data_IF_554876067509
#
_entry.id   IF_554876067509
#
_cell.length_a   1.000
_cell.length_b   1.000
_cell.length_c   1.000
_cell.angle_alpha   90.00
_cell.angle_beta   90.00
_cell.angle_gamma   90.00
#
_symmetry.space_group_name_H-M   'P 1'
#
loop_
_entity.id
_entity.type
_entity.pdbx_description
1 polymer ?
#
# COMPACT_ATOMS: atom_id res chain seq x y z
N UNK A 1 -9.81 8.22 -0.91
CA UNK A 1 -10.25 7.22 -0.44
C UNK A 1 -9.41 5.68 0.25
N UNK A 2 -9.44 4.80 -1.02
CA UNK A 2 -8.59 3.48 -0.62
C UNK A 2 -7.46 3.52 0.21
N UNK A 3 -6.23 4.48 -0.77
CA UNK A 3 -5.28 4.53 -0.39
C UNK A 3 -5.00 5.10 0.86
N UNK A 4 -5.87 6.08 1.87
CA UNK A 4 -6.05 6.50 2.74
C UNK A 4 -6.50 5.38 4.16
N UNK A 5 -7.24 4.80 3.72
CA UNK A 5 -8.19 3.47 4.09
C UNK A 5 -6.55 2.54 4.83
N UNK A 6 -6.19 1.78 3.31
CA UNK A 6 -4.84 1.04 3.56
C UNK A 6 -4.04 1.87 4.71
N UNK A 7 -3.69 3.01 3.88
CA UNK A 7 -2.57 3.56 4.47
C UNK A 7 -2.79 3.62 6.64
N UNK A 8 -3.98 4.04 7.12
CA UNK A 8 -4.66 3.51 8.65
C UNK A 8 -4.05 2.49 8.80
N UNK A 9 -4.44 1.57 8.31
CA UNK A 9 -4.38 -0.18 8.12
C UNK A 9 -2.83 -0.09 8.71
N UNK A 10 -2.06 0.60 7.35
CA UNK A 10 -0.39 0.19 7.60
C UNK A 10 -0.10 0.97 9.00
N UNK A 11 -0.62 1.99 9.49
CA UNK A 11 -0.28 2.71 10.40
C UNK A 11 -0.65 2.10 11.59
N UNK A 12 -1.72 1.47 11.92
CA UNK A 12 -2.58 0.69 13.24
C UNK A 12 -1.17 -0.05 13.50
N UNK A 13 -0.51 -0.75 12.47
CA UNK A 13 0.65 -1.98 13.00
C UNK A 13 1.60 -1.56 13.79
N UNK A 14 1.91 -0.22 13.91
CA UNK A 14 2.93 0.57 14.11
C UNK A 14 2.54 0.86 16.01
N UNK A 15 1.54 0.54 16.26
CA UNK A 15 1.04 1.00 17.48
C UNK A 15 1.15 -0.27 18.10
N UNK A 16 1.34 -1.16 17.78
CA UNK A 16 1.59 -2.86 18.13
C UNK A 16 2.19 -2.78 19.87
N UNK A 17 1.49 -3.38 20.91
CA UNK A 17 1.84 -3.59 21.96
C UNK A 17 1.85 -5.09 22.38
N UNK A 18 2.62 -5.61 23.53
CA UNK A 18 2.24 -7.36 23.45
C UNK A 18 1.56 -7.49 24.23
N UNK A 19 0.78 -6.75 25.15
CA UNK A 19 -0.34 -6.69 25.72
C UNK A 19 -2.04 -6.78 24.84
N UNK A 20 -1.44 -6.48 23.82
CA UNK A 20 -2.87 -5.86 23.10
C UNK A 20 -3.65 -7.49 22.24
N UNK A 21 -4.66 -7.68 22.68
CA UNK A 21 -5.91 -8.55 22.14
C UNK A 21 -5.51 -9.08 20.83
N UNK A 22 -5.26 -10.00 20.13
CA UNK A 22 -4.77 -10.41 18.92
C UNK A 22 -5.47 -9.88 18.04
N UNK A 23 -7.03 -9.89 17.97
CA UNK A 23 -8.16 -9.40 17.28
C UNK A 23 -8.06 -7.70 16.68
N UNK A 24 -7.12 -6.71 18.05
CA UNK A 24 -7.55 -5.44 17.72
C UNK A 24 -5.77 -5.08 16.67
N UNK A 25 -4.77 -5.94 17.02
CA UNK A 25 -3.33 -5.55 17.03
C UNK A 25 -3.57 -6.28 14.92
N UNK A 26 -3.97 -7.52 15.49
CA UNK A 26 -3.16 -8.19 13.76
C UNK A 26 -4.81 -8.33 12.91
N UNK A 27 -6.49 -8.52 13.68
CA UNK A 27 -7.65 -8.80 12.59
C UNK A 27 -7.93 -7.62 12.13
N UNK A 28 -7.89 -6.65 12.42
CA UNK A 28 -8.71 -5.11 12.43
C UNK A 28 -7.28 -4.32 11.35
N UNK A 29 -6.40 -4.37 11.96
CA UNK A 29 -5.31 -3.93 10.94
C UNK A 29 -5.27 -4.45 9.65
N UNK A 30 -5.13 -5.87 9.18
CA UNK A 30 -5.43 -6.22 8.30
C UNK A 30 -6.39 -6.27 7.58
N UNK A 31 -7.88 -6.55 8.42
CA UNK A 31 -8.95 -6.34 7.48
C UNK A 31 -9.12 -4.70 6.57
N UNK A 32 -8.62 -3.62 7.16
CA UNK A 32 -8.56 -2.08 7.35
C UNK A 32 -7.57 -2.41 5.80
N UNK A 33 -6.19 -2.61 5.62
CA UNK A 33 -5.40 -2.88 4.66
C UNK A 33 -6.05 -2.98 3.65
N UNK A 34 -6.60 -4.25 3.59
CA UNK A 34 -7.75 -5.41 2.64
C UNK A 34 -8.57 -4.35 2.36
N UNK A 35 -9.36 -4.04 2.71
CA UNK A 35 -10.44 -3.21 2.46
C UNK A 35 -9.60 -1.84 1.72
N UNK A 36 -8.74 -1.11 2.16
CA UNK A 36 -7.79 -0.18 1.27
C UNK A 36 -7.76 -0.54 -0.25
N UNK A 37 -7.10 -1.35 0.03
CA UNK A 37 -6.47 -1.72 -1.48
C UNK A 37 -7.19 -2.63 -2.20
N UNK A 38 -8.51 -2.86 -1.40
CA UNK A 38 -9.59 -3.27 -2.60
C UNK A 38 -10.58 -2.48 -3.57
N UNK A 39 -10.58 -1.17 -2.32
CA UNK A 39 -11.28 0.34 -2.24
C UNK A 39 -10.31 1.31 -3.47
N UNK A 40 -8.92 0.38 -3.66
CA UNK A 40 -8.16 1.68 -4.95
C UNK A 40 -8.20 0.93 -5.73
N UNK A 41 -7.87 -0.83 -5.61
CA UNK A 41 -7.16 -0.99 -6.98
C UNK A 41 -8.82 -1.50 -8.18
N UNK A 42 -9.89 -1.23 -8.06
CA UNK A 42 -10.61 -1.55 -8.78
C UNK A 42 -11.19 -0.32 -9.14
N UNK A 43 -11.24 1.28 -8.45
CA UNK A 43 -11.47 1.87 -9.80
C UNK A 43 -9.82 2.77 -10.36
N UNK A 44 -8.56 2.39 -9.90
CA UNK A 44 -7.47 2.59 -10.45
C UNK A 44 -7.52 1.75 -11.78
N UNK A 45 -7.93 0.09 -11.98
CA UNK A 45 -7.88 -0.24 -13.05
C UNK A 45 -8.88 -0.29 -14.12
N UNK A 46 -10.12 0.79 -13.59
CA UNK A 46 -10.92 1.08 -14.31
C UNK A 46 -10.69 2.69 -15.33
N UNK A 47 -9.67 3.43 -14.19
CA UNK A 47 -9.69 4.65 -14.98
C UNK A 47 -8.48 4.45 -15.59
N UNK A 48 -7.58 3.60 -15.35
CA UNK A 48 -6.10 3.16 -16.44
C UNK A 48 -7.04 2.84 -17.86
N UNK A 49 -8.19 2.39 -17.86
CA UNK A 49 -8.50 1.63 -18.98
C UNK A 49 -9.36 2.42 -19.70
N UNK A 50 -10.40 3.13 -19.04
CA UNK A 50 -11.62 3.77 -19.69
C UNK A 50 -11.44 4.59 -20.83
N UNK A 51 -10.44 5.39 -20.85
CA UNK A 51 -10.25 6.38 -21.92
C UNK A 51 -8.89 6.10 -23.11
N UNK A 52 -8.72 4.84 -22.77
CA UNK A 52 -7.57 4.16 -23.77
C UNK A 52 -8.14 3.03 -25.15
N UNK A 53 -7.56 3.71 -26.07
CA UNK A 53 -8.19 2.74 -27.32
C UNK A 53 -7.81 1.23 -26.88
N UNK A 54 -8.55 0.18 -27.89
CA UNK A 54 -8.30 -0.85 -27.79
C UNK A 54 -7.08 -1.91 -27.83
N UNK A 55 -6.57 -0.70 -28.73
CA UNK A 55 -4.72 -1.01 -29.23
C UNK A 55 -4.07 -0.82 -28.59
N UNK A 56 -3.68 0.54 -27.80
CA UNK A 56 -2.94 1.10 -26.60
C UNK A 56 -3.25 0.12 -24.95
N UNK A 57 -4.43 -0.29 -24.76
CA UNK A 57 -4.69 -1.04 -23.33
C UNK A 57 -3.65 -1.93 -23.40
N UNK A 58 -2.99 -2.25 -24.02
CA UNK A 58 -1.70 -3.44 -23.76
C UNK A 58 -0.76 -2.33 -23.20
N UNK A 59 -0.45 -1.19 -23.80
CA UNK A 59 0.61 0.07 -23.40
C UNK A 59 0.56 0.33 -22.22
N UNK A 60 -1.00 1.16 -21.81
CA UNK A 60 -1.70 1.33 -20.74
C UNK A 60 -1.69 0.84 -19.08
N UNK A 61 -1.69 -0.63 -19.86
CA UNK A 61 -1.53 -1.31 -19.11
C UNK A 61 -0.14 -2.12 -18.15
N UNK A 62 0.69 -2.15 -19.18
CA UNK A 62 2.41 -2.04 -19.11
C UNK A 62 2.68 -0.56 -18.49
N UNK A 63 2.67 0.51 -18.70
CA UNK A 63 2.66 1.80 -18.08
C UNK A 63 2.43 1.57 -16.38
N UNK A 64 0.95 1.19 -16.25
CA UNK A 64 0.27 0.98 -14.93
C UNK A 64 1.07 -0.03 -13.68
N UNK A 65 1.77 -0.72 -14.78
CA UNK A 65 2.01 -1.81 -14.51
C UNK A 65 3.86 -1.68 -13.98
N UNK A 66 4.32 -1.16 -14.26
CA UNK A 66 6.19 -0.10 -14.13
C UNK A 66 5.96 0.74 -13.58
N UNK A 67 5.22 1.80 -13.21
CA UNK A 67 4.94 2.97 -12.53
C UNK A 67 4.54 2.14 -11.02
N UNK A 68 3.70 0.95 -10.94
CA UNK A 68 3.51 0.27 -9.55
C UNK A 68 4.56 -0.45 -8.70
N UNK A 69 5.53 -1.23 -9.61
CA UNK A 69 7.01 -1.14 -9.43
C UNK A 69 8.01 -0.29 -9.21
N UNK A 70 7.78 0.87 -9.90
CA UNK A 70 8.73 2.19 -9.15
C UNK A 70 7.97 2.36 -8.16
N UNK A 71 6.84 2.79 -8.19
CA UNK A 71 6.33 2.86 -6.43
C UNK A 71 6.95 2.18 -5.42
N UNK A 72 6.21 0.74 -5.47
CA UNK A 72 7.08 0.03 -4.68
C UNK A 72 8.32 -0.21 -4.44
N UNK A 73 9.28 -0.01 -5.06
CA UNK A 73 11.16 0.19 -4.97
C UNK A 73 10.99 1.53 -4.10
N UNK A 74 10.07 2.49 -4.71
CA UNK A 74 10.63 3.53 -3.80
C UNK A 74 10.33 3.56 -2.15
N UNK A 75 8.64 3.58 -1.82
CA UNK A 75 8.52 3.45 -1.10
C UNK A 75 8.90 2.43 -0.21
N UNK A 76 9.71 1.01 -0.62
CA UNK A 76 10.58 -0.49 0.23
C UNK A 76 11.84 0.92 0.52
N UNK A 77 12.13 1.65 -0.39
CA UNK A 77 13.75 2.39 -0.40
C UNK A 77 13.54 3.42 1.58
N UNK A 78 12.22 4.36 1.13
CA UNK A 78 12.09 5.49 2.52
C UNK A 78 11.90 4.21 3.72
N UNK A 79 10.85 3.05 3.32
CA UNK A 79 10.59 2.06 4.92
C UNK A 79 11.99 1.75 5.41
N UNK A 80 13.14 1.37 4.40
CA UNK A 80 14.32 0.60 4.62
C UNK A 80 15.46 1.71 5.02
N UNK A 81 14.94 3.19 4.82
CA UNK A 81 15.97 4.52 5.47
C UNK A 81 15.71 4.63 6.54
N UNK A 82 13.93 4.59 6.76
CA UNK A 82 13.38 5.20 8.42
C UNK A 82 13.77 3.93 9.57
N UNK A 83 13.57 2.58 9.31
CA UNK A 83 13.98 1.43 9.79
C UNK A 83 15.82 1.26 10.54
N UNK A 84 16.54 1.63 9.35
CA UNK A 84 17.82 2.06 9.97
C UNK A 84 18.10 3.13 10.33
N UNK A 85 17.63 4.24 10.54
CA UNK A 85 17.42 5.66 11.10
C UNK A 85 17.08 4.98 12.56
N UNK A 86 15.99 4.53 12.74
CA UNK A 86 15.72 3.83 14.53
C UNK A 86 16.79 3.32 14.73
N UNK A 87 16.96 1.96 14.20
CA UNK A 87 17.95 0.79 14.67
C UNK A 87 19.26 1.52 14.85
N UNK A 88 20.37 2.49 14.74
CA UNK A 88 20.94 3.55 14.58
C UNK A 88 21.24 3.94 15.78
N UNK A 89 20.10 4.57 16.37
CA UNK A 89 19.62 5.05 17.42
C UNK A 89 19.33 4.18 18.49
N UNK A 90 19.48 3.33 18.73
CA UNK A 90 19.16 1.87 19.55
C UNK A 90 20.39 1.52 19.83
N UNK A 91 21.38 1.74 19.48
CA UNK A 91 22.90 1.34 19.89
C UNK A 91 23.44 2.74 20.35
#
# INVERSE_FOLDING_TARGET
>A
VGTAVAAIGTFMFSTMNLDSPFWAVILVPSLLASIGIGLSFMPLSNVATADAPPEEVGMASGLLSTSRQIGGSLGLAVLVSVAASSTAHSD
#
